data_IF_770323451548
#
_entry.id   IF_770323451548
#
_cell.length_a   1.000
_cell.length_b   1.000
_cell.length_c   1.000
_cell.angle_alpha   90.00
_cell.angle_beta   90.00
_cell.angle_gamma   90.00
#
_symmetry.space_group_name_H-M   'P 1'
#
loop_
_entity.id
_entity.type
_entity.pdbx_description
1 polymer ?
#
# COMPACT_ATOMS: atom_id res chain seq x y z
N UNK A 1 43.07 -4.62 -1.23
CA UNK A 1 42.13 -5.01 0.63
C UNK A 1 41.19 -4.17 0.98
N UNK A 2 41.66 -2.91 0.71
CA UNK A 2 40.64 -1.80 1.83
C UNK A 2 39.76 -1.55 1.21
N UNK A 3 39.65 -1.41 -0.35
CA UNK A 3 38.50 -1.01 -1.45
C UNK A 3 37.39 -1.70 -1.06
N UNK A 4 37.97 -3.59 -0.79
CA UNK A 4 36.69 -4.45 -0.81
C UNK A 4 35.76 -4.19 0.33
N UNK A 5 36.80 -4.10 1.50
CA UNK A 5 36.01 -3.43 3.02
C UNK A 5 35.01 -2.59 3.04
N UNK A 6 35.29 -1.25 2.02
CA UNK A 6 34.90 -0.01 1.87
C UNK A 6 33.44 -0.88 0.92
N UNK A 7 33.18 -1.81 0.25
CA UNK A 7 32.28 -2.29 -0.20
C UNK A 7 31.26 -2.63 0.58
N UNK A 8 31.47 -3.69 1.09
CA UNK A 8 31.09 -4.36 2.20
C UNK A 8 29.91 -3.40 3.09
N UNK A 9 30.66 -2.42 3.87
CA UNK A 9 30.17 -1.39 4.82
C UNK A 9 29.34 -0.90 4.13
N UNK A 10 29.27 -0.60 3.00
CA UNK A 10 28.28 0.21 2.35
C UNK A 10 26.92 -0.68 2.11
N UNK A 11 27.05 -1.75 2.12
CA UNK A 11 25.88 -2.77 1.21
C UNK A 11 25.16 -3.22 2.85
N UNK A 12 25.47 -3.10 4.37
CA UNK A 12 25.27 -2.89 5.28
C UNK A 12 24.33 -1.51 5.92
N UNK A 13 24.74 -1.02 5.22
CA UNK A 13 23.97 0.60 6.02
C UNK A 13 22.51 1.09 4.75
N UNK A 14 22.67 0.11 4.01
CA UNK A 14 21.07 -0.04 3.76
C UNK A 14 19.73 -0.44 4.04
N UNK A 15 19.37 0.32 5.37
CA UNK A 15 18.01 -0.37 5.78
C UNK A 15 17.03 0.20 4.58
N UNK A 16 16.81 -0.75 3.92
CA UNK A 16 15.57 -1.12 3.07
C UNK A 16 14.56 -0.70 3.59
N UNK A 17 14.49 0.71 3.85
CA UNK A 17 12.60 1.13 4.02
C UNK A 17 12.03 1.14 2.69
N UNK A 18 11.52 -0.58 2.59
CA UNK A 18 10.80 -0.63 1.26
C UNK A 18 8.88 -0.20 2.02
N UNK A 19 9.40 0.85 2.44
CA UNK A 19 7.68 1.08 2.81
C UNK A 19 6.78 1.26 0.82
N UNK A 20 5.90 -0.23 1.28
CA UNK A 20 5.31 -0.16 0.15
C UNK A 20 4.29 1.64 0.24
N UNK A 21 4.51 1.98 -1.54
CA UNK A 21 4.12 3.51 -1.83
C UNK A 21 2.68 3.46 -1.41
N UNK A 22 1.85 4.31 -0.70
CA UNK A 22 0.65 4.12 -0.64
C UNK A 22 -0.30 4.38 -1.81
N UNK A 23 0.55 5.21 -2.73
CA UNK A 23 0.25 5.06 -4.33
C UNK A 23 -0.11 3.76 -4.64
N UNK A 24 0.60 3.27 -5.05
CA UNK A 24 0.41 1.94 -4.92
C UNK A 24 0.07 0.51 -4.41
N UNK A 25 -0.23 1.00 -3.27
CA UNK A 25 -1.48 -0.20 -2.74
C UNK A 25 -2.95 0.12 -3.03
N UNK A 26 -3.11 1.79 -3.02
CA UNK A 26 -3.73 2.67 -3.28
C UNK A 26 -4.45 2.09 -5.11
N UNK A 27 -3.91 1.68 -6.35
CA UNK A 27 -3.63 2.04 -6.75
C UNK A 27 -4.69 0.08 -7.53
N UNK A 28 -3.26 -0.32 -6.22
CA UNK A 28 -4.02 -2.12 -6.85
C UNK A 28 -5.07 -2.12 -6.43
N UNK A 29 -5.87 -1.97 -4.85
CA UNK A 29 -6.98 -2.10 -4.75
C UNK A 29 -8.12 -1.81 -5.32
N UNK A 30 -7.90 -0.61 -5.79
CA UNK A 30 -9.23 0.11 -6.35
C UNK A 30 -8.90 -0.77 -8.00
N UNK A 31 -8.17 -1.42 -8.32
CA UNK A 31 -8.04 -1.91 -9.65
C UNK A 31 -8.69 -3.61 -9.24
N UNK A 32 -8.31 -3.99 -8.60
CA UNK A 32 -9.14 -5.33 -7.94
C UNK A 32 -10.83 -4.99 -7.69
N UNK A 33 -11.03 -3.92 -6.56
CA UNK A 33 -12.88 -3.33 -6.73
C UNK A 33 -13.25 -3.12 -7.91
N UNK A 34 -12.45 -2.47 -9.11
CA UNK A 34 -12.97 -2.66 -10.80
C UNK A 34 -13.27 -3.82 -11.02
N UNK A 35 -12.58 -4.89 -11.00
CA UNK A 35 -11.92 -6.14 -11.77
C UNK A 35 -13.20 -6.80 -10.81
N UNK A 36 -13.98 -6.78 -9.11
CA UNK A 36 -15.08 -7.44 -9.19
C UNK A 36 -16.26 -6.56 -9.12
N UNK A 37 -16.09 -5.76 -10.16
CA UNK A 37 -17.49 -5.04 -10.79
C UNK A 37 -18.00 -3.71 -9.91
N UNK A 38 -17.25 -3.43 -8.71
CA UNK A 38 -17.32 -2.12 -8.19
C UNK A 38 -17.10 -0.68 -8.93
N UNK A 39 -18.51 0.22 -8.85
CA UNK A 39 -18.59 1.11 -9.45
C UNK A 39 -18.30 2.35 -8.73
N UNK A 40 -18.76 3.07 -7.72
CA UNK A 40 -18.66 3.85 -6.39
C UNK A 40 -17.65 3.37 -5.87
N UNK A 41 -16.78 4.16 -5.97
CA UNK A 41 -15.03 3.52 -4.89
C UNK A 41 -15.00 5.30 -4.46
N UNK A 42 -15.31 4.93 -3.27
CA UNK A 42 -14.49 6.62 -2.27
C UNK A 42 -13.28 5.93 -1.32
N UNK A 43 -12.11 6.84 -1.40
CA UNK A 43 -11.30 6.66 -0.55
C UNK A 43 -10.88 8.14 0.35
N UNK A 44 -11.07 7.26 1.71
CA UNK A 44 -10.67 8.24 3.08
C UNK A 44 -9.29 7.61 3.85
N UNK A 45 -8.96 8.44 4.61
CA UNK A 45 -7.87 8.80 5.65
C UNK A 45 -8.69 8.52 6.99
N UNK A 46 -8.27 7.72 7.70
CA UNK A 46 -8.59 7.67 9.18
C UNK A 46 -7.29 9.00 10.02
N UNK A 47 -7.57 9.02 10.99
CA UNK A 47 -6.86 9.47 11.99
C UNK A 47 -5.39 8.75 12.40
N UNK A 48 -5.96 7.82 12.48
CA UNK A 48 -4.35 6.81 12.62
C UNK A 48 -3.51 6.21 11.12
N UNK A 49 -4.27 7.24 10.10
CA UNK A 49 -3.10 7.53 8.61
C UNK A 49 -3.10 6.23 8.09
N UNK A 50 -4.38 5.15 8.21
CA UNK A 50 -4.83 4.09 7.62
C UNK A 50 -5.91 4.60 6.40
N UNK A 51 -5.82 3.96 4.95
CA UNK A 51 -6.60 4.03 4.26
C UNK A 51 -7.62 3.05 3.98
N UNK A 52 -9.28 3.91 4.13
CA UNK A 52 -10.54 3.07 4.24
C UNK A 52 -11.19 3.29 2.80
N UNK A 53 -11.48 2.29 2.20
CA UNK A 53 -12.44 2.22 0.67
C UNK A 53 -13.65 1.89 1.14
N UNK A 54 -14.67 2.51 0.47
CA UNK A 54 -15.91 2.31 0.95
C UNK A 54 -16.28 2.31 -1.33
N UNK A 55 -16.59 0.68 -1.35
CA UNK A 55 -17.17 0.36 -2.71
C UNK A 55 -18.36 0.23 -2.33
N UNK A 56 -18.83 0.45 -3.82
CA UNK A 56 -20.74 0.44 -4.24
C UNK A 56 -21.05 -0.65 -5.75
N UNK A 57 -21.07 -1.75 -5.20
CA UNK A 57 -22.23 -2.08 -6.61
C UNK A 57 -23.71 -2.62 -6.43
N UNK A 58 -24.55 -2.70 -7.39
CA UNK A 58 -25.72 -2.63 -7.32
C UNK A 58 -26.21 -3.77 -6.51
N UNK A 59 -25.92 -4.82 -6.28
CA UNK A 59 -26.63 -5.73 -4.75
C UNK A 59 -25.55 -5.77 -3.46
N UNK A 60 -24.05 -5.01 -3.01
CA UNK A 60 -23.41 -4.84 -2.68
C UNK A 60 -22.87 -3.87 -2.10
N UNK A 61 -22.23 -3.55 -1.00
CA UNK A 61 -21.09 -2.64 0.06
C UNK A 61 -19.66 -3.28 0.10
N UNK A 62 -19.21 -2.75 -0.24
CA UNK A 62 -17.84 -3.23 0.24
C UNK A 62 -16.53 -2.27 1.52
N UNK A 63 -16.15 -2.62 2.56
CA UNK A 63 -15.51 -2.11 2.98
C UNK A 63 -13.90 -2.26 3.07
N UNK A 64 -12.86 -1.42 2.98
CA UNK A 64 -11.65 -1.97 3.42
C UNK A 64 -10.68 -0.99 3.99
N UNK A 65 -10.37 -1.16 5.03
CA UNK A 65 -9.57 -0.39 5.88
C UNK A 65 -7.94 -1.11 6.16
N UNK A 66 -6.75 -0.57 5.48
CA UNK A 66 -5.42 -1.04 5.42
C UNK A 66 -4.23 -0.16 5.95
N UNK A 67 -3.62 -0.65 6.45
CA UNK A 67 -2.13 0.16 7.47
C UNK A 67 -1.77 0.22 5.44
N UNK A 68 -1.56 1.09 5.52
CA UNK A 68 -0.64 1.68 3.70
C UNK A 68 1.06 0.96 4.05
N UNK A 69 1.67 1.36 5.03
CA UNK A 69 2.86 1.06 5.78
C UNK A 69 2.84 -0.50 6.20
N UNK A 70 1.93 -1.38 6.07
CA UNK A 70 2.30 -2.94 6.80
C UNK A 70 1.45 -3.40 5.52
N UNK A 71 0.62 -3.23 5.02
CA UNK A 71 -0.92 -4.36 4.67
C UNK A 71 -1.50 -5.16 4.64
N UNK A 72 -1.58 -4.67 6.35
CA UNK A 72 -2.48 -5.50 7.42
C UNK A 72 -3.78 -4.94 7.67
#
# INVERSE_FOLDING_TARGET
MLKRLLIIFFLVLAPGVAGADSASVRDRIVSELRDDGYREIRMSRTLLGRLRFVATRRDAVREIVVNPFTGV
#
